data_IF_736052416537
#
_entry.id   IF_736052416537
#
_cell.length_a   1.000
_cell.length_b   1.000
_cell.length_c   1.000
_cell.angle_alpha   90.00
_cell.angle_beta   90.00
_cell.angle_gamma   90.00
#
_symmetry.space_group_name_H-M   'P 1'
#
loop_
_entity.id
_entity.type
_entity.pdbx_description
1 polymer ?
#
# COMPACT_ATOMS: atom_id res chain seq x y z
N UNK A 1 -19.57 22.46 8.61
CA UNK A 1 -18.93 21.19 8.42
C UNK A 1 -18.35 20.62 7.76
N UNK A 2 -17.60 19.58 8.01
CA UNK A 2 -15.77 19.34 7.26
C UNK A 2 -16.68 17.42 6.46
N UNK A 3 -15.20 17.59 5.73
CA UNK A 3 -15.51 16.01 5.33
C UNK A 3 -15.46 14.59 5.93
N UNK A 4 -15.52 15.22 7.59
CA UNK A 4 -15.04 13.90 8.20
C UNK A 4 -16.14 14.23 9.44
N UNK A 5 -16.86 15.16 9.45
CA UNK A 5 -18.01 14.81 10.65
C UNK A 5 -18.83 13.52 10.82
N UNK A 6 -19.03 13.07 9.85
CA UNK A 6 -19.63 11.41 10.01
C UNK A 6 -18.78 10.58 11.22
N UNK A 7 -17.13 10.39 10.40
CA UNK A 7 -16.47 9.78 11.01
C UNK A 7 -16.40 10.32 12.63
N UNK A 8 -16.41 11.47 12.97
CA UNK A 8 -16.19 12.18 14.37
C UNK A 8 -17.42 11.88 15.20
N UNK A 9 -18.39 11.69 14.89
CA UNK A 9 -19.87 11.60 15.43
C UNK A 9 -19.89 9.78 16.03
N UNK A 10 -18.81 9.28 15.57
CA UNK A 10 -18.55 7.84 15.91
C UNK A 10 -17.47 7.95 16.55
N UNK A 11 -16.27 8.23 16.28
CA UNK A 11 -14.85 7.96 16.86
C UNK A 11 -14.66 9.56 18.27
N UNK A 12 -15.42 10.27 18.18
CA UNK A 12 -15.20 11.60 19.03
C UNK A 12 -14.60 12.22 18.33
N UNK A 13 -13.93 13.87 19.04
CA UNK A 13 -13.26 14.54 18.48
C UNK A 13 -11.90 14.05 19.28
N UNK A 14 -11.59 13.23 20.57
CA UNK A 14 -10.12 12.91 20.53
C UNK A 14 -9.79 12.30 20.12
N UNK A 15 -9.93 11.27 19.46
CA UNK A 15 -9.62 10.30 18.48
C UNK A 15 -9.30 10.77 17.33
N UNK A 16 -10.30 12.15 16.56
CA UNK A 16 -10.03 12.35 15.32
C UNK A 16 -8.86 12.81 15.21
N UNK A 17 -8.57 13.74 16.82
CA UNK A 17 -7.29 14.16 16.56
C UNK A 17 -6.04 13.75 17.07
N UNK A 18 -6.25 12.36 17.51
CA UNK A 18 -5.05 11.46 17.27
C UNK A 18 -5.05 10.60 16.46
N UNK A 19 -5.70 10.60 15.46
CA UNK A 19 -5.62 9.96 13.77
C UNK A 19 -5.09 11.46 13.37
N UNK A 20 -5.29 12.35 13.20
CA UNK A 20 -4.42 13.69 12.28
C UNK A 20 -3.03 13.12 12.49
N UNK A 21 -2.97 13.21 14.01
CA UNK A 21 -1.25 13.18 14.61
C UNK A 21 -0.59 11.67 14.42
N UNK A 22 -0.76 10.85 13.63
CA UNK A 22 0.01 9.69 13.30
C UNK A 22 0.25 9.56 12.09
N UNK A 23 1.64 9.01 11.96
CA UNK A 23 1.97 9.01 10.81
C UNK A 23 2.47 7.40 10.07
N UNK A 24 1.71 6.76 9.13
CA UNK A 24 1.79 5.52 8.80
C UNK A 24 2.93 5.62 7.41
N UNK A 25 3.28 4.10 7.73
CA UNK A 25 4.24 3.60 6.54
C UNK A 25 3.45 2.70 5.67
N UNK A 26 3.61 2.81 4.61
CA UNK A 26 3.12 1.91 3.40
C UNK A 26 4.11 1.17 2.58
N UNK A 27 4.21 -0.44 2.72
CA UNK A 27 4.71 -0.77 1.71
C UNK A 27 4.27 -1.79 0.79
N UNK A 28 4.17 -1.37 -0.65
CA UNK A 28 3.47 -1.76 -1.87
C UNK A 28 1.90 -1.21 -1.62
N UNK A 29 2.15 0.03 -2.72
CA UNK A 29 0.74 0.81 -3.63
C UNK A 29 0.37 -0.18 -4.17
N UNK A 30 -0.27 -1.33 -4.42
CA UNK A 30 -0.87 -2.39 -5.24
C UNK A 30 -2.09 -2.19 -4.79
N UNK A 31 -2.55 -3.39 -5.28
CA UNK A 31 -4.32 -3.72 -5.01
C UNK A 31 -5.05 -3.53 -3.45
N UNK A 32 -4.19 -4.17 -2.50
CA UNK A 32 -4.17 -4.12 -1.55
C UNK A 32 -3.90 -2.78 -0.59
N UNK A 33 -2.96 -2.07 -0.59
CA UNK A 33 -2.13 -0.73 0.09
C UNK A 33 -2.72 0.34 -0.62
N UNK A 34 -3.10 0.19 -1.68
CA UNK A 34 -4.00 1.45 -2.37
C UNK A 34 -5.01 1.36 -2.33
N UNK A 35 -5.95 0.88 -1.73
CA UNK A 35 -7.66 0.70 -0.97
C UNK A 35 -6.84 1.06 0.71
N UNK A 36 -5.98 0.43 1.44
CA UNK A 36 -5.76 0.82 2.81
C UNK A 36 -5.24 2.37 3.33
N UNK A 37 -4.53 3.10 1.53
CA UNK A 37 -4.23 4.15 1.95
C UNK A 37 -5.09 4.62 1.49
N UNK A 38 -6.39 4.57 0.60
CA UNK A 38 -7.39 5.33 0.69
C UNK A 38 -8.18 5.36 1.70
N UNK A 39 -8.51 4.45 2.10
CA UNK A 39 -9.39 4.12 3.88
C UNK A 39 -9.15 4.89 4.48
N UNK A 40 -7.83 4.83 5.25
CA UNK A 40 -6.93 6.09 6.06
C UNK A 40 -6.93 7.22 5.81
N UNK A 41 -6.77 7.68 4.24
CA UNK A 41 -6.51 9.20 4.59
C UNK A 41 -8.39 9.53 4.49
N UNK A 42 -9.35 8.76 4.33
CA UNK A 42 -10.66 9.04 4.37
C UNK A 42 -11.54 9.11 5.58
N UNK A 43 -10.62 8.34 6.40
CA UNK A 43 -10.63 8.63 8.30
C UNK A 43 -9.96 9.10 8.92
N UNK A 44 -9.13 10.09 8.41
CA UNK A 44 -8.48 11.50 9.14
C UNK A 44 -6.98 11.51 9.08
N UNK A 45 -6.04 10.38 8.51
CA UNK A 45 -5.30 10.12 8.57
C UNK A 45 -4.22 10.73 7.95
N UNK A 46 -3.52 12.10 8.45
CA UNK A 46 -2.95 12.95 7.14
C UNK A 46 -1.08 12.88 6.77
N UNK A 47 -0.33 12.15 7.51
CA UNK A 47 0.77 11.57 7.09
C UNK A 47 1.08 10.32 6.76
N UNK A 48 1.91 10.14 5.78
CA UNK A 48 2.04 8.79 4.98
C UNK A 48 3.93 9.14 4.63
N UNK A 49 3.88 7.67 4.83
CA UNK A 49 5.50 7.34 3.99
C UNK A 49 4.98 6.09 3.09
N UNK A 50 5.30 6.59 1.82
CA UNK A 50 4.64 5.19 0.68
C UNK A 50 5.82 4.97 0.25
N UNK A 51 5.93 3.48 0.25
CA UNK A 51 6.93 3.14 -0.53
C UNK A 51 6.61 1.70 -1.50
N UNK A 52 6.94 1.94 -2.67
CA UNK A 52 6.99 0.80 -3.65
C UNK A 52 7.24 1.44 -5.29
N UNK A 53 8.04 0.20 -5.56
CA UNK A 53 9.29 0.33 -6.80
C UNK A 53 8.75 0.01 -8.28
N UNK A 54 7.24 0.13 -7.88
CA UNK A 54 6.77 -0.61 -9.62
C UNK A 54 5.73 0.47 -10.10
N UNK A 55 5.63 0.29 -11.68
CA UNK A 55 5.21 0.92 -12.44
C UNK A 55 3.74 0.59 -12.61
N UNK A 56 2.86 1.37 -12.49
CA UNK A 56 1.82 0.73 -13.05
C UNK A 56 1.39 -0.03 -14.42
N UNK A 57 0.91 -1.08 -14.80
CA UNK A 57 0.89 -2.04 -15.91
C UNK A 57 -0.77 -2.35 -16.17
N UNK A 58 -0.70 -2.29 -17.20
CA UNK A 58 -2.45 -2.73 -18.15
C UNK A 58 -3.22 -3.48 -17.25
N UNK A 59 -2.57 -4.62 -16.70
CA UNK A 59 -3.53 -5.80 -16.14
C UNK A 59 -3.71 -5.20 -14.52
N UNK A 60 -3.18 -4.24 -13.99
CA UNK A 60 -3.47 -3.44 -12.87
C UNK A 60 -5.01 -2.62 -12.95
N UNK A 61 -4.92 -2.67 -13.95
CA UNK A 61 -6.68 -1.52 -14.18
C UNK A 61 -7.87 -2.22 -13.19
N UNK A 62 -8.13 -3.49 -13.25
CA UNK A 62 -8.53 -4.39 -12.99
C UNK A 62 -9.04 -4.41 -11.46
N UNK A 63 -7.54 -3.95 -10.63
CA UNK A 63 -7.80 -4.55 -9.31
C UNK A 63 -7.11 -3.32 -8.41
N UNK A 64 -6.15 -2.18 -8.86
CA UNK A 64 -5.74 -1.22 -8.13
C UNK A 64 -6.19 0.15 -8.13
N UNK A 65 -6.60 0.97 -7.47
CA UNK A 65 -7.38 2.00 -7.41
C UNK A 65 -6.35 3.44 -8.41
N UNK A 66 -5.09 3.34 -8.65
CA UNK A 66 -4.36 4.43 -8.70
C UNK A 66 -4.19 4.03 -10.01
N UNK A 67 -4.75 3.24 -10.41
CA UNK A 67 -4.64 2.30 -11.97
C UNK A 67 -5.31 2.84 -12.72
N UNK A 68 -5.66 3.84 -14.03
CA UNK A 68 -6.38 4.25 -15.09
C UNK A 68 -5.40 4.29 -16.43
N UNK A 69 -6.06 3.97 -17.55
CA UNK A 69 -5.47 4.28 -18.71
C UNK A 69 -4.51 5.56 -18.66
N UNK A 70 -4.73 6.35 -18.44
CA UNK A 70 -3.77 7.61 -18.30
C UNK A 70 -2.63 7.15 -16.94
N UNK A 71 -2.56 6.66 -16.22
CA UNK A 71 -1.67 6.72 -15.39
C UNK A 71 -0.39 5.15 -15.22
N UNK A 72 -0.79 4.67 -16.43
CA UNK A 72 -0.19 3.51 -17.18
C UNK A 72 1.18 3.98 -16.69
N UNK A 73 2.21 2.82 -17.04
CA UNK A 73 3.68 3.73 -17.12
C UNK A 73 4.27 5.01 -16.08
N UNK A 74 3.39 5.18 -15.24
CA UNK A 74 3.78 5.87 -13.69
C UNK A 74 4.14 5.03 -12.59
N UNK A 75 4.85 5.26 -11.82
CA UNK A 75 5.29 5.00 -10.53
C UNK A 75 4.16 4.88 -9.69
N UNK A 76 3.78 3.54 -8.71
CA UNK A 76 2.38 3.44 -7.84
C UNK A 76 2.51 4.50 -7.40
N UNK A 77 3.69 4.68 -6.50
CA UNK A 77 3.97 5.68 -5.48
C UNK A 77 3.49 7.09 -5.79
N UNK A 78 4.25 7.79 -6.64
CA UNK A 78 4.21 8.62 -7.03
C UNK A 78 2.34 9.35 -7.67
N UNK A 79 2.51 8.24 -8.48
CA UNK A 79 0.25 8.56 -8.46
C UNK A 79 -0.39 8.65 -7.30
N UNK A 80 -0.49 7.59 -6.44
CA UNK A 80 -0.51 7.69 -5.50
C UNK A 80 -0.82 8.97 -4.44
N UNK A 81 0.74 9.56 -4.63
CA UNK A 81 1.23 10.96 -3.60
C UNK A 81 0.14 11.82 -4.34
N UNK A 82 -0.04 11.95 -5.74
CA UNK A 82 -0.76 13.23 -6.36
C UNK A 82 -2.23 12.65 -5.95
N UNK A 83 -2.51 11.70 -5.84
CA UNK A 83 -4.22 11.57 -5.11
C UNK A 83 -4.15 11.77 -3.71
N UNK A 84 -3.39 11.45 -3.10
CA UNK A 84 -3.89 12.46 -1.50
C UNK A 84 -3.38 13.56 -2.03
N UNK A 85 -2.57 14.35 -2.53
CA UNK A 85 -2.55 15.71 -2.39
C UNK A 85 -3.92 16.23 -2.98
N UNK A 86 -4.49 15.57 -3.32
CA UNK A 86 -6.02 16.55 -3.95
C UNK A 86 -7.33 16.37 -2.84
N UNK A 87 -6.60 15.19 -2.07
CA UNK A 87 -7.30 14.70 -0.66
C UNK A 87 -7.11 15.79 0.05
N UNK A 88 -6.28 16.74 -0.13
CA UNK A 88 -5.61 17.30 1.13
C UNK A 88 -4.63 16.81 1.91
N UNK A 89 -4.12 15.64 1.71
CA UNK A 89 -2.94 15.21 2.63
C UNK A 89 -1.29 15.66 2.41
N UNK A 90 -1.29 16.89 3.45
CA UNK A 90 -0.01 17.61 3.44
C UNK A 90 1.09 17.11 3.26
N UNK A 91 1.43 16.33 4.48
CA UNK A 91 2.61 15.61 4.70
C UNK A 91 2.76 14.11 4.14
N UNK A 92 3.41 13.59 2.92
CA UNK A 92 3.55 12.98 2.23
C UNK A 92 5.22 12.56 2.10
N UNK A 93 6.05 11.45 2.60
CA UNK A 93 7.13 11.23 2.27
C UNK A 93 6.89 10.19 1.09
N UNK A 94 7.68 9.95 -0.09
CA UNK A 94 7.59 9.16 -1.28
C UNK A 94 8.59 8.35 -1.42
N UNK A 95 8.62 7.20 -1.37
CA UNK A 95 10.08 6.57 -1.65
C UNK A 95 10.09 5.43 -2.87
N UNK A 96 10.94 5.79 -3.61
CA UNK A 96 10.66 4.65 -4.88
C UNK A 96 11.70 4.61 -5.78
N UNK A 97 11.84 3.16 -5.87
CA UNK A 97 13.27 2.55 -6.84
C UNK A 97 13.39 3.09 -8.28
N UNK A 98 13.79 3.95 -8.62
CA UNK A 98 14.45 4.44 -9.77
C UNK A 98 15.37 3.62 -10.77
N UNK A 99 16.19 2.51 -10.06
CA UNK A 99 16.82 1.67 -10.32
C UNK A 99 16.00 1.06 -11.42
N UNK A 100 16.90 0.77 -12.35
CA UNK A 100 16.29 -0.34 -13.33
C UNK A 100 16.75 -1.93 -12.51
N UNK A 101 15.64 -2.86 -12.38
CA UNK A 101 15.59 -4.07 -12.16
C UNK A 101 16.76 -4.36 -13.04
N UNK A 102 18.55 -4.74 -12.43
CA UNK A 102 19.35 -5.19 -13.67
C UNK A 102 19.34 -7.29 -12.88
N UNK A 103 19.22 -7.72 -14.53
CA UNK A 103 19.29 -9.11 -13.67
C UNK A 103 20.60 -9.34 -13.42
N UNK A 104 20.89 -10.35 -12.07
CA UNK A 104 22.34 -10.39 -11.97
C UNK A 104 23.07 -11.32 -13.47
N UNK A 105 24.49 -11.41 -13.37
CA UNK A 105 25.00 -11.74 -14.50
C UNK A 105 24.83 -13.22 -14.15
N UNK A 106 24.67 -14.11 -15.46
CA UNK A 106 24.42 -15.43 -15.92
C UNK A 106 26.13 -16.07 -15.54
N UNK A 107 25.62 -16.83 -14.16
CA UNK A 107 27.01 -17.99 -13.37
C UNK A 107 25.62 -19.14 -13.21
N UNK A 108 26.57 -20.24 -13.44
CA UNK A 108 26.13 -21.50 -12.91
C UNK A 108 25.13 -21.50 -11.39
N UNK A 109 25.52 -20.95 -10.88
CA UNK A 109 24.89 -21.15 -9.68
C UNK A 109 23.64 -20.29 -9.84
N UNK A 110 23.10 -19.49 -10.66
CA UNK A 110 21.91 -18.89 -10.88
C UNK A 110 21.01 -19.82 -12.00
N UNK A 111 20.55 -20.67 -11.18
CA UNK A 111 19.29 -21.78 -11.71
C UNK A 111 17.77 -21.37 -11.84
N UNK A 112 17.15 -19.74 -11.78
CA UNK A 112 15.91 -19.51 -11.29
C UNK A 112 15.70 -19.12 -13.05
N UNK A 113 14.44 -18.74 -13.35
CA UNK A 113 13.60 -18.17 -14.02
C UNK A 113 13.92 -16.64 -14.04
N UNK A 114 14.41 -16.08 -13.15
CA UNK A 114 14.50 -14.78 -12.95
C UNK A 114 15.93 -14.66 -12.70
N UNK A 115 16.74 -15.31 -13.05
CA UNK A 115 17.99 -14.89 -12.44
C UNK A 115 18.66 -14.45 -11.27
N UNK A 116 17.79 -15.05 -10.04
CA UNK A 116 18.24 -14.49 -8.46
C UNK A 116 19.56 -15.45 -8.52
N UNK A 117 20.37 -15.27 -7.24
CA UNK A 117 21.00 -16.00 -6.63
C UNK A 117 20.86 -16.47 -5.41
N UNK A 118 20.38 -17.77 -5.93
CA UNK A 118 19.92 -18.57 -4.34
C UNK A 118 20.75 -19.58 -3.91
N UNK A 119 21.34 -19.22 -2.41
CA UNK A 119 22.33 -20.11 -1.61
C UNK A 119 22.04 -21.49 -2.13
N UNK A 120 22.90 -22.67 -2.35
CA UNK A 120 22.78 -23.77 -2.20
C UNK A 120 22.04 -24.23 -0.91
N UNK A 121 21.26 -25.28 -0.98
CA UNK A 121 20.61 -25.86 0.30
C UNK A 121 18.91 -25.34 0.24
N UNK A 122 18.41 -24.20 -0.40
CA UNK A 122 17.64 -23.25 0.17
C UNK A 122 16.43 -24.26 -0.79
N UNK A 123 15.72 -24.38 0.47
CA UNK A 123 14.56 -25.42 0.87
C UNK A 123 13.04 -24.81 -0.49
N UNK A 124 13.23 -22.99 -0.19
CA UNK A 124 12.22 -22.44 -1.10
C UNK A 124 12.48 -21.58 -2.59
N UNK A 125 12.27 -22.49 -3.35
CA UNK A 125 13.56 -22.19 -4.72
C UNK A 125 12.05 -20.57 -5.40
N UNK A 126 12.55 -19.36 -5.80
CA UNK A 126 11.67 -18.57 -6.62
C UNK A 126 11.16 -19.11 -7.58
N UNK A 127 11.53 -19.99 -8.26
CA UNK A 127 11.18 -20.87 -9.84
C UNK A 127 9.50 -21.62 -8.74
N UNK A 128 9.24 -21.80 -7.81
CA UNK A 128 8.10 -21.76 -7.38
C UNK A 128 6.82 -20.73 -6.52
N UNK A 129 8.04 -19.59 -6.72
CA UNK A 129 7.21 -18.14 -6.11
C UNK A 129 6.53 -17.55 -6.77
N UNK A 130 6.66 -17.23 -8.56
CA UNK A 130 5.94 -16.70 -8.93
C UNK A 130 4.80 -16.90 -9.83
N UNK A 131 3.84 -17.89 -9.58
CA UNK A 131 2.47 -17.42 -10.24
C UNK A 131 2.03 -16.20 -9.67
N UNK A 132 1.95 -15.23 -10.96
CA UNK A 132 1.17 -14.25 -10.67
C UNK A 132 -0.22 -14.75 -10.00
N UNK A 133 -0.63 -14.51 -9.33
CA UNK A 133 -1.93 -14.97 -8.31
C UNK A 133 -3.04 -14.30 -9.23
N UNK A 134 -4.14 -14.86 -9.74
CA UNK A 134 -5.26 -14.52 -10.78
C UNK A 134 -5.70 -13.96 -8.94
N UNK A 135 -6.34 -12.96 -9.56
CA UNK A 135 -6.81 -12.38 -8.12
C UNK A 135 -8.63 -11.29 -9.01
N UNK A 136 -9.41 -11.50 -8.02
CA UNK A 136 -11.15 -10.78 -9.24
C UNK A 136 -10.99 -9.51 -8.54
N UNK A 137 -11.38 -8.58 -9.20
CA UNK A 137 -11.31 -7.05 -9.12
C UNK A 137 -11.53 -6.95 -7.40
N UNK A 138 -12.41 -7.43 -6.88
CA UNK A 138 -12.94 -7.04 -5.35
C UNK A 138 -11.79 -7.60 -4.15
N UNK A 139 -11.05 -8.67 -4.22
CA UNK A 139 -10.40 -9.25 -3.24
C UNK A 139 -9.59 -8.59 -2.34
N UNK A 140 -8.70 -7.95 -3.21
CA UNK A 140 -6.97 -6.80 -2.86
C UNK A 140 -8.14 -5.74 -2.25
N UNK A 141 -8.85 -5.19 -3.06
CA UNK A 141 -9.33 -4.16 -2.48
C UNK A 141 -10.42 -4.14 -0.52
N UNK A 142 -10.62 -5.15 -0.57
CA UNK A 142 -11.64 -5.47 0.61
C UNK A 142 -10.67 -5.93 2.05
N UNK A 143 -9.36 -6.67 1.24
CA UNK A 143 -8.40 -6.93 2.36
C UNK A 143 -7.62 -5.34 2.80
N UNK A 144 -7.63 -4.69 1.63
CA UNK A 144 -7.06 -3.31 2.11
C UNK A 144 -7.71 -2.35 3.11
N UNK A 145 -9.58 -2.47 2.49
CA UNK A 145 -10.49 -1.70 3.74
C UNK A 145 -10.28 -2.87 5.19
N UNK A 146 -10.32 -3.87 4.84
CA UNK A 146 -10.25 -4.63 6.46
C UNK A 146 -8.53 -4.01 7.39
N UNK A 147 -7.86 -4.04 6.07
CA UNK A 147 -6.68 -3.81 7.31
C UNK A 147 -6.50 -2.47 7.41
N UNK A 148 -7.65 -1.31 6.81
CA UNK A 148 -7.24 -0.26 7.22
C UNK A 148 -8.67 0.29 8.52
N UNK A 149 -9.40 -0.63 8.61
CA UNK A 149 -10.57 -0.82 9.39
C UNK A 149 -9.88 -1.31 10.71
N UNK A 150 -8.71 -2.27 10.96
CA UNK A 150 -7.98 -2.62 12.24
C UNK A 150 -7.44 -1.55 12.41
N UNK A 151 -6.24 -0.91 11.95
CA UNK A 151 -5.90 0.47 12.11
C UNK A 151 -6.16 1.51 12.37
N UNK A 152 -7.54 1.76 12.06
CA UNK A 152 -8.42 2.65 12.70
C UNK A 152 -8.97 2.49 13.90
N UNK A 153 -9.09 1.64 14.21
CA UNK A 153 -9.82 0.65 15.31
C UNK A 153 -8.75 0.99 16.44
N UNK A 154 -7.22 0.02 16.36
CA UNK A 154 -6.07 0.44 17.30
C UNK A 154 -5.67 1.66 17.43
N UNK A 155 -5.73 2.71 16.17
CA UNK A 155 -5.30 4.01 17.07
C UNK A 155 -6.26 5.06 17.24
N UNK A 156 -7.61 4.74 17.14
CA UNK A 156 -8.82 5.39 17.60
C UNK A 156 -9.18 5.41 19.29
N UNK A 157 -8.72 4.06 19.97
CA UNK A 157 -8.88 3.50 21.54
C UNK A 157 -8.27 4.38 21.98
N UNK A 158 -8.72 4.96 23.15
CA UNK A 158 -8.08 5.02 24.46
C UNK A 158 -7.02 3.82 25.51
N UNK A 159 -5.87 4.10 25.22
CA UNK A 159 -4.82 3.40 26.30
C UNK A 159 -5.53 2.85 27.20
N UNK A 160 -6.94 1.82 26.59
CA UNK A 160 -7.32 0.80 27.68
C UNK A 160 -6.67 -0.32 27.33
N UNK A 161 -5.72 -1.13 28.10
CA UNK A 161 -4.80 -1.80 27.80
C UNK A 161 -5.87 -3.06 27.15
N UNK A 162 -5.25 -3.67 26.07
CA UNK A 162 -5.88 -4.86 25.37
C UNK A 162 -6.23 -6.12 26.06
N UNK A 163 -7.25 -5.99 26.98
CA UNK A 163 -8.12 -7.42 26.82
C UNK A 163 -8.11 -8.32 25.94
N UNK A 164 -7.32 -9.00 25.34
CA UNK A 164 -7.40 -10.08 24.43
C UNK A 164 -7.58 -10.82 25.76
#
# INVERSE_FOLDING_TARGET
MNQLARTQLLLGTDAMKRLEQKKIAVFGIGGVGGYAVEALVRSGIRSFVLVDDDKICLTNLNRQIIATRKTVGKYKAEVMRRELKKRGVKKLKVVYSTETPTRPWEDMSISCRTHCVCPPGTEHKCTDRRDIPGSVAFVPSVAGLIIAGEVIRDLAKRGEKDVR
#
